data_IF_258480766446
#
_entry.id   IF_258480766446
#
_cell.length_a   1.000
_cell.length_b   1.000
_cell.length_c   1.000
_cell.angle_alpha   90.00
_cell.angle_beta   90.00
_cell.angle_gamma   90.00
#
_symmetry.space_group_name_H-M   'P 1'
#
loop_
_entity.id
_entity.type
_entity.pdbx_description
1 polymer ?
#
# COMPACT_ATOMS: atom_id res chain seq x y z
N UNK A 1 -16.66 -7.55 -43.91
CA UNK A 1 -16.14 -8.24 -42.89
C UNK A 1 -15.63 -6.85 -42.26
N UNK A 2 -16.00 -6.39 -40.97
CA UNK A 2 -15.08 -4.74 -40.33
C UNK A 2 -13.66 -5.34 -40.04
N UNK A 3 -12.77 -4.63 -39.88
CA UNK A 3 -11.77 -5.07 -39.82
C UNK A 3 -11.60 -5.30 -38.38
N UNK A 4 -11.99 -5.11 -37.43
CA UNK A 4 -12.33 -5.33 -35.59
C UNK A 4 -12.53 -6.68 -35.59
N UNK A 5 -13.88 -6.72 -36.20
CA UNK A 5 -14.59 -8.41 -36.25
C UNK A 5 -13.57 -9.03 -36.51
N UNK A 6 -12.74 -9.13 -38.02
CA UNK A 6 -11.76 -9.68 -38.18
C UNK A 6 -10.71 -10.07 -37.71
N UNK A 7 -10.03 -8.78 -36.92
CA UNK A 7 -8.93 -9.28 -35.88
C UNK A 7 -9.79 -9.58 -34.48
N UNK A 8 -10.80 -9.97 -33.81
CA UNK A 8 -11.36 -10.20 -33.39
C UNK A 8 -11.74 -11.61 -33.32
N UNK A 9 -12.45 -12.12 -34.47
CA UNK A 9 -12.65 -13.43 -35.04
C UNK A 9 -11.11 -14.48 -34.74
N UNK A 10 -10.22 -13.43 -35.91
CA UNK A 10 -8.85 -14.40 -36.04
C UNK A 10 -7.54 -14.77 -34.36
N UNK A 11 -7.99 -13.96 -33.72
CA UNK A 11 -8.03 -13.96 -32.04
C UNK A 11 -8.34 -15.65 -31.36
N UNK A 12 -10.01 -15.28 -31.59
CA UNK A 12 -10.64 -16.37 -30.89
C UNK A 12 -10.27 -17.90 -31.68
N UNK A 13 -9.81 -17.76 -33.16
CA UNK A 13 -9.84 -19.14 -33.65
C UNK A 13 -8.16 -19.65 -33.53
N UNK A 14 -7.12 -18.38 -33.35
CA UNK A 14 -5.96 -18.92 -33.31
C UNK A 14 -5.27 -19.67 -32.17
N UNK A 15 -6.26 -18.94 -31.05
CA UNK A 15 -5.97 -19.56 -29.21
C UNK A 15 -6.36 -21.13 -29.30
N UNK A 16 -7.28 -21.76 -30.21
CA UNK A 16 -7.55 -23.43 -30.43
C UNK A 16 -6.33 -23.57 -30.98
N UNK A 17 -5.28 -23.05 -32.16
CA UNK A 17 -4.25 -23.60 -32.92
C UNK A 17 -2.96 -23.87 -31.80
N UNK A 18 -2.97 -22.77 -30.53
CA UNK A 18 -2.11 -22.74 -29.88
C UNK A 18 -1.52 -24.01 -28.56
N UNK A 19 -3.40 -24.19 -28.79
CA UNK A 19 -3.20 -25.48 -27.40
C UNK A 19 -3.96 -27.12 -28.71
N UNK A 20 -3.03 -27.69 -29.25
CA UNK A 20 -2.96 -28.79 -30.00
C UNK A 20 -3.80 -30.19 -28.93
N UNK A 21 -5.21 -30.78 -29.49
CA UNK A 21 -5.70 -31.58 -28.73
C UNK A 21 -5.67 -32.95 -29.95
N UNK A 22 -5.46 -34.19 -29.67
CA UNK A 22 -5.43 -35.20 -30.18
C UNK A 22 -6.53 -35.73 -30.43
N UNK A 23 -7.67 -35.74 -29.25
CA UNK A 23 -9.10 -36.26 -29.40
C UNK A 23 -10.00 -35.94 -30.37
N UNK A 24 -10.21 -36.66 -31.28
CA UNK A 24 -10.62 -36.15 -32.50
C UNK A 24 -12.45 -36.13 -32.30
N UNK A 25 -13.10 -36.23 -31.29
CA UNK A 25 -14.41 -36.10 -30.99
C UNK A 25 -13.93 -34.10 -30.69
N UNK A 26 -13.43 -33.90 -29.47
CA UNK A 26 -13.29 -32.70 -29.19
C UNK A 26 -12.68 -31.97 -30.85
N UNK A 27 -11.81 -32.27 -31.21
CA UNK A 27 -11.30 -31.60 -32.80
C UNK A 27 -12.64 -30.91 -33.46
N UNK A 28 -13.34 -32.08 -33.66
CA UNK A 28 -14.60 -31.81 -34.57
C UNK A 28 -15.63 -30.98 -34.04
N UNK A 29 -16.16 -30.81 -32.89
CA UNK A 29 -16.49 -29.91 -32.14
C UNK A 29 -15.92 -28.71 -32.48
N UNK A 30 -14.65 -28.35 -32.12
CA UNK A 30 -13.77 -27.27 -32.52
C UNK A 30 -13.66 -26.62 -33.86
N UNK A 31 -13.65 -27.69 -34.92
CA UNK A 31 -13.61 -27.10 -35.94
C UNK A 31 -14.98 -26.25 -36.30
N UNK A 32 -16.85 -27.17 -35.92
CA UNK A 32 -17.90 -26.91 -36.04
C UNK A 32 -18.31 -25.54 -35.30
N UNK A 33 -17.72 -24.77 -34.46
CA UNK A 33 -17.46 -23.80 -33.67
C UNK A 33 -16.47 -22.87 -34.40
N UNK A 34 -16.12 -23.25 -34.54
CA UNK A 34 -15.21 -21.90 -35.55
C UNK A 34 -15.95 -21.94 -37.21
N UNK A 35 -16.36 -22.77 -37.65
CA UNK A 35 -17.03 -22.58 -38.59
C UNK A 35 -18.19 -21.81 -38.15
N UNK A 36 -19.04 -21.99 -36.98
CA UNK A 36 -20.67 -21.24 -36.88
C UNK A 36 -19.80 -19.90 -36.41
N UNK A 37 -18.65 -19.55 -35.52
CA UNK A 37 -18.02 -18.35 -35.05
C UNK A 37 -17.66 -17.60 -36.83
N UNK A 38 -17.28 -17.89 -37.83
CA UNK A 38 -16.81 -17.36 -39.14
C UNK A 38 -18.10 -17.01 -39.74
N UNK A 39 -19.20 -17.99 -39.51
CA UNK A 39 -20.89 -17.33 -40.38
C UNK A 39 -21.53 -16.26 -39.19
N UNK A 40 -21.01 -16.51 -37.64
CA UNK A 40 -21.44 -15.16 -37.01
C UNK A 40 -20.63 -13.49 -37.49
N UNK A 41 -19.20 -13.70 -37.67
CA UNK A 41 -18.54 -13.07 -37.79
C UNK A 41 -19.28 -12.11 -39.19
N UNK A 42 -19.24 -12.68 -40.17
CA UNK A 42 -20.03 -12.71 -41.77
C UNK A 42 -21.61 -11.94 -41.42
N UNK A 43 -22.31 -12.13 -40.35
CA UNK A 43 -23.32 -11.50 -40.35
C UNK A 43 -23.24 -10.69 -39.58
N UNK A 44 -22.25 -9.97 -38.27
CA UNK A 44 -22.13 -9.12 -38.14
C UNK A 44 -21.85 -7.61 -38.49
N UNK A 45 -22.51 -6.17 -38.09
CA UNK A 45 -22.29 -5.26 -38.98
C UNK A 45 -21.20 -4.38 -38.35
N UNK A 46 -20.29 -4.70 -37.08
CA UNK A 46 -19.23 -4.14 -36.27
C UNK A 46 -19.09 -4.95 -34.98
N UNK A 47 -18.10 -4.66 -34.80
CA UNK A 47 -17.64 -5.60 -32.74
C UNK A 47 -18.59 -5.44 -32.06
N UNK A 48 -19.59 -4.49 -32.14
CA UNK A 48 -20.24 -4.30 -31.15
C UNK A 48 -21.54 -5.26 -31.51
N UNK A 49 -22.11 -5.25 -32.47
CA UNK A 49 -22.89 -6.13 -32.93
C UNK A 49 -22.41 -7.75 -32.34
N UNK A 50 -21.18 -7.81 -33.24
CA UNK A 50 -20.48 -9.33 -32.99
C UNK A 50 -20.60 -9.84 -31.43
N UNK A 51 -20.24 -8.64 -30.69
CA UNK A 51 -19.96 -9.41 -29.64
C UNK A 51 -21.50 -9.40 -28.61
N UNK A 52 -22.88 -8.35 -29.20
CA UNK A 52 -23.84 -8.74 -28.50
C UNK A 52 -24.36 -10.24 -29.33
N UNK A 53 -23.96 -10.61 -30.36
CA UNK A 53 -24.71 -11.73 -30.72
C UNK A 53 -23.73 -13.13 -30.46
N UNK A 54 -22.85 -12.90 -29.66
CA UNK A 54 -21.71 -13.85 -29.41
C UNK A 54 -21.75 -14.09 -28.14
N UNK A 55 -22.55 -13.71 -26.63
CA UNK A 55 -23.28 -13.50 -25.55
C UNK A 55 -24.20 -14.19 -26.20
N UNK A 56 -25.63 -13.61 -26.67
CA UNK A 56 -26.66 -13.73 -26.64
C UNK A 56 -26.88 -15.37 -27.39
N UNK A 57 -26.20 -15.85 -28.01
CA UNK A 57 -25.95 -17.38 -28.68
C UNK A 57 -25.18 -18.39 -27.63
N UNK A 58 -24.88 -17.52 -26.26
CA UNK A 58 -23.78 -18.55 -25.77
C UNK A 58 -22.44 -19.06 -26.54
N UNK A 59 -21.78 -18.25 -27.24
CA UNK A 59 -20.86 -18.71 -27.96
C UNK A 59 -19.32 -18.38 -26.48
N UNK A 60 -19.64 -17.77 -25.47
CA UNK A 60 -18.84 -17.12 -24.63
C UNK A 60 -18.36 -18.70 -24.03
N UNK A 61 -20.02 -18.89 -23.18
CA UNK A 61 -19.71 -20.08 -22.64
C UNK A 61 -19.19 -21.81 -23.30
N UNK A 62 -19.44 -21.48 -24.22
CA UNK A 62 -19.42 -23.01 -25.22
C UNK A 62 -17.30 -22.70 -25.82
N UNK A 63 -17.27 -21.62 -25.73
CA UNK A 63 -15.29 -21.21 -26.02
C UNK A 63 -14.78 -21.66 -24.99
N UNK A 64 -15.56 -21.24 -22.93
CA UNK A 64 -14.81 -22.17 -22.60
C UNK A 64 -14.62 -23.32 -22.12
N UNK A 65 -16.02 -24.00 -22.51
CA UNK A 65 -15.83 -25.27 -22.02
C UNK A 65 -15.31 -26.12 -23.35
N UNK A 66 -15.32 -25.72 -24.62
CA UNK A 66 -14.40 -26.24 -25.32
C UNK A 66 -12.51 -26.34 -24.85
N UNK A 67 -12.46 -25.02 -24.52
CA UNK A 67 -10.53 -25.02 -24.02
C UNK A 67 -10.77 -25.97 -21.94
N UNK A 68 -11.97 -25.91 -21.38
CA UNK A 68 -12.29 -27.11 -20.21
C UNK A 68 -11.87 -28.68 -21.18
N UNK A 69 -12.60 -28.61 -22.02
CA UNK A 69 -12.40 -30.12 -22.66
C UNK A 69 -11.35 -30.17 -23.09
N UNK A 70 -10.24 -29.69 -23.77
CA UNK A 70 -8.89 -29.66 -24.51
C UNK A 70 -7.95 -29.76 -22.60
N UNK A 71 -8.57 -29.15 -21.79
CA UNK A 71 -7.23 -29.04 -20.57
C UNK A 71 -7.90 -30.78 -20.23
N UNK A 72 -9.02 -30.92 -20.20
CA UNK A 72 -9.71 -32.27 -19.92
C UNK A 72 -8.76 -33.05 -20.36
N UNK A 73 -8.78 -33.35 -21.73
CA UNK A 73 -8.48 -34.31 -22.50
C UNK A 73 -6.92 -34.81 -22.00
N UNK A 74 -5.78 -33.43 -22.06
CA UNK A 74 -4.82 -33.54 -21.70
C UNK A 74 -4.34 -34.01 -20.69
N UNK A 75 -5.40 -33.78 -19.31
CA UNK A 75 -5.46 -34.43 -17.80
C UNK A 75 -5.69 -35.59 -17.73
N UNK A 76 -6.58 -36.41 -19.32
CA UNK A 76 -7.00 -37.90 -19.17
C UNK A 76 -5.28 -38.34 -19.69
N UNK A 77 -4.34 -38.33 -19.96
CA UNK A 77 -3.29 -38.58 -20.58
C UNK A 77 -3.02 -39.03 -19.25
N UNK A 78 -2.94 -39.49 -18.10
CA UNK A 78 -2.00 -39.86 -16.89
C UNK A 78 -2.78 -41.41 -16.57
N UNK A 79 -1.96 -42.17 -17.02
CA UNK A 79 -2.15 -43.69 -17.04
C UNK A 79 -2.33 -44.47 -15.84
N UNK A 80 -3.34 -45.13 -15.38
CA UNK A 80 -3.96 -45.89 -14.06
C UNK A 80 -2.29 -45.63 -13.23
N UNK A 81 -1.28 -46.33 -13.52
CA UNK A 81 0.25 -45.83 -12.91
C UNK A 81 0.62 -44.93 -12.73
N UNK A 82 0.47 -44.28 -13.82
CA UNK A 82 1.12 -42.65 -13.17
C UNK A 82 0.14 -42.25 -12.24
N UNK A 83 -1.45 -42.23 -12.01
CA UNK A 83 -1.65 -41.93 -10.84
C UNK A 83 -1.38 -42.96 -9.77
N UNK A 84 -1.35 -43.84 -9.83
CA UNK A 84 -0.50 -44.78 -8.59
C UNK A 84 0.59 -44.58 -8.16
N UNK A 85 1.17 -44.31 -9.31
CA UNK A 85 2.69 -43.53 -8.22
C UNK A 85 2.64 -42.43 -8.16
N UNK A 86 1.71 -41.41 -8.78
CA UNK A 86 1.49 -40.18 -7.98
C UNK A 86 1.03 -39.94 -6.41
N UNK A 87 -0.10 -41.68 -5.79
CA UNK A 87 -0.23 -41.48 -4.88
C UNK A 87 1.12 -42.20 -4.07
N UNK A 88 1.87 -42.29 -4.50
CA UNK A 88 3.38 -42.64 -3.40
C UNK A 88 3.93 -41.16 -2.74
N UNK A 89 3.16 -39.98 -3.06
CA UNK A 89 4.02 -39.11 -2.63
C UNK A 89 3.88 -39.33 -1.42
N UNK A 90 4.77 -39.61 -0.40
CA UNK A 90 5.05 -39.63 0.96
C UNK A 90 4.88 -38.85 1.80
N UNK A 91 4.23 -38.54 3.20
CA UNK A 91 4.18 -37.37 3.61
C UNK A 91 5.72 -36.54 3.88
N UNK A 92 6.79 -36.85 4.08
CA UNK A 92 8.00 -36.11 3.55
C UNK A 92 8.73 -35.90 2.52
N UNK A 93 8.09 -36.21 1.41
CA UNK A 93 8.06 -35.63 0.38
C UNK A 93 7.36 -34.89 -0.47
N UNK A 94 5.98 -34.45 0.76
CA UNK A 94 5.32 -33.46 0.42
C UNK A 94 5.26 -31.92 1.42
N UNK A 95 5.86 -32.34 2.15
CA UNK A 95 6.29 -31.23 3.48
C UNK A 95 7.44 -30.28 2.85
N UNK A 96 8.46 -30.98 1.86
CA UNK A 96 9.96 -30.94 1.21
C UNK A 96 9.73 -29.58 0.33
N UNK A 97 8.70 -29.44 -0.04
CA UNK A 97 8.12 -27.86 -0.79
C UNK A 97 8.06 -26.81 0.41
N UNK A 98 8.25 -27.20 1.04
CA UNK A 98 8.19 -26.13 2.42
C UNK A 98 9.30 -25.91 2.89
N UNK A 99 10.43 -26.59 2.90
CA UNK A 99 11.89 -26.40 3.42
C UNK A 99 12.21 -24.81 3.20
N UNK A 100 12.27 -24.51 1.81
CA UNK A 100 12.96 -23.16 1.32
C UNK A 100 11.83 -21.98 1.84
N UNK A 101 10.56 -22.17 2.35
CA UNK A 101 10.26 -21.23 3.18
C UNK A 101 10.42 -20.91 4.85
N UNK A 102 10.30 -22.50 5.09
CA UNK A 102 10.85 -22.07 6.11
C UNK A 102 12.55 -22.36 6.67
N UNK A 103 13.29 -22.10 5.91
CA UNK A 103 14.81 -21.94 6.09
C UNK A 103 14.51 -19.89 5.81
N UNK A 104 13.57 -19.70 5.38
CA UNK A 104 13.72 -18.18 5.22
C UNK A 104 13.29 -17.23 6.31
N UNK A 105 12.26 -18.06 6.48
CA UNK A 105 11.53 -17.95 8.18
C UNK A 105 12.75 -17.75 9.26
N UNK A 106 13.22 -18.94 9.63
CA UNK A 106 14.39 -18.73 10.37
C UNK A 106 15.54 -18.18 10.12
N UNK A 107 15.76 -17.60 8.58
CA UNK A 107 17.01 -16.40 8.78
C UNK A 107 16.01 -15.29 9.46
N UNK A 108 15.34 -14.86 9.21
CA UNK A 108 14.57 -13.60 9.66
C UNK A 108 14.74 -13.20 11.37
N UNK A 109 14.87 -14.57 12.23
CA UNK A 109 15.10 -14.32 13.46
C UNK A 109 14.19 -14.19 14.52
N UNK A 110 13.00 -13.11 14.03
CA UNK A 110 12.06 -12.66 15.04
C UNK A 110 10.54 -13.56 14.57
N UNK A 111 10.50 -14.62 13.77
CA UNK A 111 9.27 -15.12 13.43
C UNK A 111 9.55 -16.33 13.59
N UNK A 112 8.98 -16.62 15.83
CA UNK A 112 9.21 -17.51 16.10
C UNK A 112 8.05 -18.84 15.90
N UNK A 113 6.83 -18.38 16.00
CA UNK A 113 5.80 -19.05 15.89
C UNK A 113 5.30 -19.24 14.35
N UNK A 114 5.95 -18.85 13.47
CA UNK A 114 5.59 -19.53 12.13
C UNK A 114 6.80 -20.28 12.41
N UNK A 115 8.31 -20.13 12.54
CA UNK A 115 8.96 -21.06 12.91
C UNK A 115 8.38 -22.89 13.51
N UNK A 116 7.75 -22.47 14.69
CA UNK A 116 7.26 -23.58 15.10
C UNK A 116 6.01 -24.36 14.63
N UNK A 117 4.95 -23.51 13.51
CA UNK A 117 4.10 -23.82 13.02
C UNK A 117 4.58 -24.72 11.54
N UNK A 118 5.79 -24.74 11.12
CA UNK A 118 6.74 -25.74 9.98
C UNK A 118 7.17 -26.42 10.50
N UNK A 119 7.57 -26.62 11.94
CA UNK A 119 8.28 -27.82 12.24
C UNK A 119 7.35 -28.47 13.02
N UNK A 120 6.37 -27.94 13.53
CA UNK A 120 4.66 -29.09 13.78
C UNK A 120 4.78 -29.46 12.76
N UNK A 121 4.68 -28.57 11.62
CA UNK A 121 4.08 -30.28 10.06
C UNK A 121 5.43 -30.89 9.74
N UNK A 122 6.53 -30.65 9.74
CA UNK A 122 7.71 -31.72 9.93
C UNK A 122 7.45 -32.89 10.55
N UNK A 123 7.52 -32.43 11.92
CA UNK A 123 7.02 -33.50 13.20
C UNK A 123 5.89 -34.51 12.54
N UNK A 124 4.93 -33.76 11.58
CA UNK A 124 3.62 -34.56 11.41
C UNK A 124 4.09 -35.77 10.48
N UNK A 125 4.58 -35.19 9.16
CA UNK A 125 5.75 -35.76 8.57
C UNK A 125 6.43 -37.24 8.71
N UNK A 126 7.42 -36.91 9.43
CA UNK A 126 7.29 -37.78 10.46
C UNK A 126 7.53 -38.73 10.87
N UNK A 127 6.50 -38.49 11.51
CA UNK A 127 5.38 -39.59 12.52
C UNK A 127 4.16 -40.55 11.43
N UNK A 128 3.93 -39.66 10.41
CA UNK A 128 2.58 -40.57 9.65
C UNK A 128 3.48 -41.37 8.53
N UNK A 129 2.54 -42.33 8.51
CA UNK A 129 2.85 -43.92 7.79
C UNK A 129 2.38 -43.11 6.18
N UNK A 130 1.29 -42.45 6.35
CA UNK A 130 0.72 -42.40 4.66
C UNK A 130 0.08 -40.89 4.42
N UNK A 131 -0.21 -40.57 3.38
CA UNK A 131 -0.94 -39.13 3.41
C UNK A 131 -2.50 -38.87 3.92
N UNK A 132 -3.30 -40.17 3.94
CA UNK A 132 -4.72 -39.88 4.31
C UNK A 132 -4.74 -39.88 6.39
N UNK A 133 -4.02 -40.19 6.61
CA UNK A 133 -3.37 -39.94 8.21
C UNK A 133 -2.84 -38.80 8.58
N UNK A 134 -2.12 -38.56 7.72
CA UNK A 134 -1.04 -36.79 7.59
C UNK A 134 -2.35 -35.45 7.09
N UNK A 135 -3.42 -36.00 6.41
CA UNK A 135 -3.99 -34.86 5.90
C UNK A 135 -4.62 -35.09 6.96
N UNK A 136 -5.67 -35.93 7.83
CA UNK A 136 -6.40 -36.17 8.85
C UNK A 136 -6.03 -35.22 10.02
N UNK A 137 -5.02 -35.42 10.51
CA UNK A 137 -4.12 -35.14 11.69
C UNK A 137 -3.89 -33.59 11.31
N UNK A 138 -3.22 -33.26 10.11
CA UNK A 138 -2.69 -31.82 10.01
C UNK A 138 -4.36 -30.74 9.45
N UNK A 139 -5.23 -31.34 9.23
CA UNK A 139 -6.85 -30.80 9.18
C UNK A 139 -7.26 -30.82 10.97
N UNK A 140 -7.16 -31.86 11.59
CA UNK A 140 -7.74 -32.16 13.01
C UNK A 140 -6.59 -30.88 13.99
N UNK A 141 -5.56 -30.39 13.60
CA UNK A 141 -4.58 -29.65 14.18
C UNK A 141 -4.75 -28.17 13.80
N UNK A 142 -4.73 -27.73 12.03
CA UNK A 142 -5.26 -26.55 11.59
C UNK A 142 -3.74 -26.86 11.40
N UNK A 143 -3.13 -27.46 11.01
CA UNK A 143 -1.36 -26.87 10.55
C UNK A 143 -1.42 -26.11 9.28
N UNK A 144 -2.02 -26.60 8.21
CA UNK A 144 -1.69 -25.74 6.86
C UNK A 144 -2.01 -24.56 7.54
N UNK A 145 -2.98 -24.18 7.81
CA UNK A 145 -3.84 -22.50 7.92
C UNK A 145 -2.56 -21.80 9.24
N UNK A 146 -2.06 -22.54 10.44
CA UNK A 146 -1.37 -21.78 11.03
C UNK A 146 -0.13 -21.56 10.33
N UNK A 147 0.03 -22.23 9.41
CA UNK A 147 1.52 -21.42 8.73
C UNK A 147 1.59 -20.32 8.12
N UNK A 148 0.60 -20.06 7.76
CA UNK A 148 -0.02 -18.83 6.77
C UNK A 148 -0.47 -17.99 8.25
N UNK A 149 -1.42 -18.36 8.89
CA UNK A 149 -1.67 -17.32 10.78
C UNK A 149 -0.47 -16.91 11.15
N UNK A 150 0.26 -17.81 11.30
CA UNK A 150 1.32 -17.60 12.26
C UNK A 150 2.66 -16.57 11.66
N UNK A 151 2.67 -16.87 10.77
CA UNK A 151 3.61 -15.54 9.86
C UNK A 151 2.82 -14.66 9.36
N UNK A 152 1.83 -14.68 9.28
CA UNK A 152 0.69 -13.00 9.04
C UNK A 152 0.83 -12.07 10.30
N UNK A 153 0.64 -13.09 11.88
CA UNK A 153 0.41 -11.94 12.84
C UNK A 153 1.87 -11.72 13.51
N UNK A 154 2.89 -12.68 13.14
CA UNK A 154 4.16 -12.11 13.18
C UNK A 154 5.06 -10.76 12.51
N UNK A 155 4.64 -11.25 11.56
CA UNK A 155 4.69 -9.75 10.24
C UNK A 155 3.84 -8.85 10.87
N UNK A 156 2.77 -8.64 11.16
CA UNK A 156 1.88 -7.56 11.86
C UNK A 156 2.64 -6.73 13.11
N UNK A 157 2.99 -8.00 14.06
CA UNK A 157 2.69 -7.54 15.19
C UNK A 157 4.47 -7.06 15.16
N UNK A 158 5.39 -7.38 14.34
CA UNK A 158 6.58 -6.87 14.33
C UNK A 158 6.52 -4.98 13.64
N UNK A 159 5.69 -5.04 13.04
CA UNK A 159 5.64 -3.54 11.68
C UNK A 159 4.49 -2.42 12.98
N UNK A 160 3.69 -3.74 13.57
CA UNK A 160 2.91 -2.88 14.90
C UNK A 160 3.68 -1.99 15.86
N UNK A 161 4.57 -2.66 16.67
CA UNK A 161 5.71 -2.61 17.71
C UNK A 161 6.69 -1.42 17.18
N UNK A 162 6.77 -1.29 16.00
CA UNK A 162 8.02 -0.24 15.25
C UNK A 162 6.83 0.84 15.20
N UNK A 163 5.31 0.76 14.71
CA UNK A 163 4.63 2.01 14.50
C UNK A 163 4.49 2.97 15.62
N UNK A 164 4.66 4.20 15.39
CA UNK A 164 4.05 5.22 16.80
C UNK A 164 2.78 5.33 17.19
N UNK A 165 2.81 4.31 18.51
CA UNK A 165 0.77 4.23 19.36
C UNK A 165 -0.10 5.33 19.34
N UNK A 166 0.71 6.61 18.82
CA UNK A 166 -0.40 7.75 18.74
C UNK A 166 -0.83 7.76 17.25
N UNK A 167 -0.39 7.47 16.11
CA UNK A 167 -0.90 6.98 14.85
C UNK A 167 -2.12 6.59 14.85
N UNK A 168 -3.10 7.42 13.73
CA UNK A 168 -4.50 7.11 13.74
C UNK A 168 -4.91 6.52 12.26
N UNK A 169 -3.68 5.67 11.60
CA UNK A 169 -4.11 5.14 10.75
C UNK A 169 -3.53 3.87 10.72
N UNK A 170 -1.63 3.76 10.61
CA UNK A 170 -1.11 3.00 10.19
C UNK A 170 -1.13 1.46 11.63
N UNK A 171 -0.71 2.22 12.88
CA UNK A 171 -1.19 1.32 13.86
C UNK A 171 -2.59 0.68 14.23
N UNK A 172 -3.63 1.41 14.06
CA UNK A 172 -5.46 0.68 14.11
C UNK A 172 -5.08 -0.42 13.16
N UNK A 173 -4.52 -0.59 12.25
CA UNK A 173 -4.65 -1.12 11.27
C UNK A 173 -4.17 -2.86 11.60
N UNK A 174 -2.61 -2.49 11.69
CA UNK A 174 -2.05 -3.46 11.72
C UNK A 174 -2.45 -4.01 12.95
N UNK A 175 -2.85 -3.09 14.05
CA UNK A 175 -3.78 -3.90 15.94
C UNK A 175 -4.77 -4.96 15.39
N UNK A 176 -5.92 -3.99 14.37
CA UNK A 176 -7.22 -5.01 13.76
C UNK A 176 -6.89 -6.07 13.02
N UNK A 177 -5.62 -5.88 11.99
CA UNK A 177 -5.17 -6.91 11.20
C UNK A 177 -4.94 -8.33 12.47
N UNK A 178 -4.08 -8.25 13.15
CA UNK A 178 -3.77 -8.88 14.32
C UNK A 178 -4.55 -9.85 14.88
N UNK A 179 -5.59 -8.93 15.66
CA UNK A 179 -6.98 -9.58 16.11
C UNK A 179 -7.75 -10.24 15.36
N UNK A 180 -7.69 -9.95 14.13
CA UNK A 180 -8.60 -10.94 13.22
C UNK A 180 -7.83 -11.98 12.42
N UNK A 181 -6.67 -12.46 12.43
CA UNK A 181 -5.98 -13.32 12.31
C UNK A 181 -5.71 -14.43 13.01
N UNK A 182 -5.93 -13.43 15.13
CA UNK A 182 -5.75 -14.46 16.40
C UNK A 182 -7.48 -14.67 16.25
N UNK A 183 -8.31 -14.33 15.84
CA UNK A 183 -9.46 -15.35 15.61
C UNK A 183 -10.17 -16.03 14.79
N UNK A 184 -9.46 -15.75 14.06
CA UNK A 184 -9.50 -16.94 12.40
C UNK A 184 -9.28 -18.31 13.03
N UNK A 185 -10.46 -19.47 12.59
CA UNK A 185 -10.08 -21.10 12.81
C UNK A 185 -9.94 -21.60 11.48
N UNK A 186 -9.63 -20.31 10.49
CA UNK A 186 -10.21 -21.39 9.06
C UNK A 186 -9.86 -20.09 7.86
N UNK A 187 -9.41 -20.73 6.73
CA UNK A 187 -8.59 -19.91 5.59
C UNK A 187 -10.24 -18.45 5.24
N UNK A 188 -11.40 -19.83 5.09
CA UNK A 188 -12.81 -18.66 4.63
C UNK A 188 -12.60 -17.70 6.04
N UNK A 189 -12.82 -17.69 7.06
CA UNK A 189 -12.89 -17.23 7.88
C UNK A 189 -12.23 -15.78 7.60
N UNK A 190 -10.57 -16.16 7.90
CA UNK A 190 -9.67 -14.59 7.79
C UNK A 190 -9.92 -14.13 6.08
N UNK A 191 -10.50 -14.87 4.97
CA UNK A 191 -11.28 -14.25 3.75
C UNK A 191 -12.19 -13.15 4.33
N UNK A 192 -13.32 -13.13 5.31
CA UNK A 192 -14.34 -12.90 5.58
C UNK A 192 -13.68 -11.66 5.89
N UNK A 193 -13.39 -11.91 7.31
CA UNK A 193 -12.69 -10.51 8.04
C UNK A 193 -11.64 -9.78 7.69
N UNK A 194 -10.80 -10.46 6.75
CA UNK A 194 -9.69 -9.63 5.90
C UNK A 194 -10.40 -8.07 4.81
N UNK A 195 -11.73 -9.32 4.04
CA UNK A 195 -12.45 -8.31 3.26
C UNK A 195 -13.25 -7.02 4.41
N UNK A 196 -13.62 -7.68 5.65
CA UNK A 196 -14.18 -6.54 6.35
C UNK A 196 -13.31 -5.67 6.83
N UNK A 197 -12.31 -5.94 7.54
CA UNK A 197 -11.17 -5.11 7.46
C UNK A 197 -11.05 -4.32 6.52
N UNK A 198 -10.37 -4.82 5.08
CA UNK A 198 -10.25 -3.89 4.50
C UNK A 198 -11.03 -2.73 4.10
N UNK A 199 -12.46 -2.97 3.99
CA UNK A 199 -13.28 -2.03 3.68
C UNK A 199 -13.54 -0.73 4.95
N UNK A 200 -13.17 -1.18 6.35
CA UNK A 200 -13.57 -0.18 7.57
C UNK A 200 -11.61 0.37 7.34
N UNK A 201 -10.91 -0.34 7.34
CA UNK A 201 -9.46 0.32 7.20
C UNK A 201 -9.34 1.18 6.43
N UNK A 202 -9.37 1.05 4.87
CA UNK A 202 -9.80 1.92 3.81
C UNK A 202 -10.50 3.43 4.01
N UNK A 203 -11.50 3.10 4.84
CA UNK A 203 -12.47 4.10 4.62
C UNK A 203 -11.74 5.00 6.11
N UNK A 204 -11.33 4.95 6.90
CA UNK A 204 -10.23 5.15 8.00
C UNK A 204 -9.19 5.60 7.54
N UNK A 205 -8.27 5.34 6.14
CA UNK A 205 -6.93 5.54 6.07
C UNK A 205 -7.08 6.80 5.09
N UNK A 206 -8.40 7.03 4.33
CA UNK A 206 -8.80 7.47 4.04
C UNK A 206 -9.14 9.30 4.18
N UNK A 207 -9.69 8.93 5.26
CA UNK A 207 -10.39 9.81 6.12
C UNK A 207 -9.06 10.25 7.06
N UNK A 208 -8.40 9.78 7.71
CA UNK A 208 -6.98 9.74 8.23
C UNK A 208 -5.89 10.93 7.45
N UNK A 209 -5.80 9.93 6.05
CA UNK A 209 -4.70 10.64 5.37
C UNK A 209 -5.52 12.40 5.00
N UNK A 210 -7.16 12.59 4.48
CA UNK A 210 -7.68 13.75 4.43
C UNK A 210 -7.56 14.83 5.75
N UNK A 211 -7.58 14.56 7.22
CA UNK A 211 -7.08 14.96 7.71
C UNK A 211 -5.55 16.01 8.34
N UNK A 212 -4.72 14.33 7.91
CA UNK A 212 -3.22 15.08 7.58
C UNK A 212 -2.92 16.06 6.44
N UNK A 213 -3.33 15.63 5.35
CA UNK A 213 -3.55 16.69 4.74
C UNK A 213 -3.59 18.28 4.99
N UNK A 214 -4.85 18.75 5.52
CA UNK A 214 -5.68 19.40 5.83
C UNK A 214 -4.77 20.11 6.99
N UNK A 215 -3.62 19.72 8.01
CA UNK A 215 -3.36 19.92 9.14
C UNK A 215 -1.96 20.27 8.42
N UNK A 216 -1.37 19.71 7.65
CA UNK A 216 -0.32 20.04 7.05
C UNK A 216 -0.62 21.59 5.92
N UNK A 217 -1.58 21.53 5.34
CA UNK A 217 -1.73 22.48 4.43
C UNK A 217 -2.17 23.88 5.99
N UNK A 218 -2.52 24.07 7.20
CA UNK A 218 -3.11 25.02 7.67
C UNK A 218 -1.54 25.64 8.08
N UNK A 219 -0.62 24.64 8.42
CA UNK A 219 0.71 24.96 8.95
C UNK A 219 1.82 25.55 7.36
N UNK A 220 1.27 25.24 6.48
CA UNK A 220 1.72 26.09 5.14
C UNK A 220 1.54 27.02 4.74
N UNK A 221 0.27 27.31 4.88
CA UNK A 221 -0.19 28.54 4.77
C UNK A 221 0.00 29.73 5.88
N UNK A 222 -0.09 29.38 7.15
CA UNK A 222 1.01 29.80 8.39
C UNK A 222 2.45 30.56 7.83
N UNK A 223 3.15 29.52 6.94
CA UNK A 223 4.35 29.85 6.70
C UNK A 223 4.18 30.47 6.03
N UNK A 224 3.84 30.44 5.06
CA UNK A 224 3.38 31.20 3.32
C UNK A 224 3.04 33.23 3.77
N UNK A 225 2.00 32.90 4.53
CA UNK A 225 1.54 33.94 5.31
C UNK A 225 2.57 34.94 5.68
N UNK A 226 3.30 34.31 6.68
CA UNK A 226 4.15 35.28 7.45
C UNK A 226 5.48 35.65 6.05
N UNK A 227 5.99 34.80 5.51
CA UNK A 227 7.22 35.13 4.66
C UNK A 227 6.57 36.18 3.62
N UNK A 228 5.33 36.05 2.90
CA UNK A 228 4.57 37.09 2.77
C UNK A 228 4.65 38.49 3.62
N UNK A 229 4.64 38.60 4.95
CA UNK A 229 4.47 39.60 5.59
C UNK A 229 6.43 40.12 5.43
N UNK A 230 7.05 39.00 5.62
CA UNK A 230 8.85 39.63 5.82
C UNK A 230 8.76 39.97 4.36
N UNK A 231 8.66 39.66 3.54
CA UNK A 231 8.53 40.21 1.91
C UNK A 231 8.19 41.82 1.85
N UNK A 232 7.30 41.83 2.67
CA UNK A 232 6.85 43.29 2.73
C UNK A 232 7.45 44.11 3.00
N UNK A 233 8.33 43.77 4.33
CA UNK A 233 8.97 44.52 5.37
C UNK A 233 10.03 44.66 4.59
N UNK A 234 10.96 43.75 3.85
CA UNK A 234 11.95 44.10 3.78
C UNK A 234 11.56 44.42 1.74
N UNK A 235 11.07 44.89 1.66
CA UNK A 235 10.33 45.11 -0.03
C UNK A 235 11.24 46.41 -0.85
N UNK A 236 12.23 46.80 -1.44
CA UNK A 236 12.98 47.49 -2.44
C UNK A 236 11.98 48.30 -3.37
N UNK A 237 10.79 47.12 -3.30
CA UNK A 237 10.37 47.76 -5.34
C UNK A 237 8.83 47.75 -4.97
N UNK A 238 8.19 48.04 -5.88
CA UNK A 238 6.67 48.19 -5.69
C UNK A 238 6.12 47.03 -5.95
N UNK A 239 6.72 46.24 -6.87
CA UNK A 239 6.60 44.54 -7.43
C UNK A 239 6.00 44.07 -6.00
N UNK A 240 7.23 43.92 -5.43
CA UNK A 240 7.46 43.25 -4.23
C UNK A 240 6.58 43.80 -3.32
N UNK A 241 6.07 44.48 -3.01
CA UNK A 241 4.89 45.15 -2.43
C UNK A 241 3.53 44.87 -2.62
N UNK A 242 3.30 44.80 -3.96
CA UNK A 242 2.37 44.20 -4.28
C UNK A 242 1.69 42.39 -3.79
N UNK A 243 3.18 42.01 -4.54
CA UNK A 243 3.16 41.10 -4.22
C UNK A 243 3.03 40.10 -2.94
N UNK A 244 3.64 40.34 -1.54
CA UNK A 244 4.09 40.26 -0.71
C UNK A 244 2.07 40.36 0.43
N UNK A 245 1.26 42.05 -0.69
CA UNK A 245 0.16 42.01 -0.17
C UNK A 245 -0.52 40.90 -0.39
N UNK A 246 -1.05 40.86 -1.98
CA UNK A 246 -1.37 39.86 -2.21
C UNK A 246 -1.53 38.12 -1.61
N UNK A 247 0.03 37.95 -1.14
CA UNK A 247 0.20 36.75 -0.89
C UNK A 247 -0.26 36.90 0.92
N UNK A 248 -0.22 37.75 1.40
CA UNK A 248 -1.17 37.62 2.88
C UNK A 248 -2.71 37.63 2.66
N UNK A 249 -2.89 38.50 2.28
CA UNK A 249 -4.63 38.66 1.61
C UNK A 249 -5.12 36.97 1.33
N UNK A 250 -4.57 36.53 0.22
CA UNK A 250 -5.05 34.96 -0.29
C UNK A 250 -4.58 34.29 0.64
N UNK A 251 -3.67 33.86 1.46
CA UNK A 251 -3.21 32.73 2.33
C UNK A 251 -4.76 33.11 3.35
N UNK A 252 -4.70 34.16 4.02
CA UNK A 252 -5.66 34.38 4.66
C UNK A 252 -6.91 34.07 4.22
N UNK A 253 -7.13 34.35 3.40
CA UNK A 253 -9.20 33.96 2.33
C UNK A 253 -8.72 32.44 3.02
N UNK A 254 -7.92 31.31 1.91
CA UNK A 254 -8.17 30.21 2.35
C UNK A 254 -7.93 29.13 3.37
N UNK A 255 -7.04 30.54 4.84
CA UNK A 255 -7.32 29.83 5.66
C UNK A 255 -9.02 30.21 6.25
N UNK A 256 -9.39 31.07 6.54
CA UNK A 256 -10.77 30.86 6.85
C UNK A 256 -11.93 30.05 6.52
N UNK A 257 -11.88 30.04 5.06
CA UNK A 257 -12.24 29.33 4.37
C UNK A 257 -12.04 27.51 4.83
N UNK A 258 -10.76 27.17 5.25
CA UNK A 258 -10.41 26.39 5.78
C UNK A 258 -10.72 25.90 7.09
N UNK A 259 -10.96 27.35 7.41
CA UNK A 259 -11.76 26.89 8.91
C UNK A 259 -13.05 26.82 9.13
N UNK A 260 -13.62 27.76 8.36
CA UNK A 260 -15.35 27.63 8.35
C UNK A 260 -15.61 26.72 7.63
N UNK A 261 -15.85 26.19 6.59
CA UNK A 261 -16.24 24.96 5.67
C UNK A 261 -15.69 23.32 5.62
N UNK A 262 -14.26 23.20 5.85
CA UNK A 262 -13.95 22.06 5.36
C UNK A 262 -13.52 21.84 6.89
N UNK A 263 -12.68 22.15 7.86
CA UNK A 263 -12.27 22.14 9.04
C UNK A 263 -13.98 20.92 9.97
N UNK A 264 -14.80 22.14 10.10
CA UNK A 264 -15.74 21.64 10.59
C UNK A 264 -16.47 20.64 9.65
N UNK A 265 -16.33 20.15 8.77
CA UNK A 265 -17.10 18.74 7.79
C UNK A 265 -16.12 17.62 8.88
N UNK A 266 -15.26 18.03 9.04
CA UNK A 266 -14.28 16.72 9.60
C UNK A 266 -14.39 16.97 10.84
N UNK A 267 -15.10 17.30 11.45
CA UNK A 267 -16.27 16.99 12.66
C UNK A 267 -14.42 17.54 14.11
N UNK A 268 -13.49 18.66 13.74
CA UNK A 268 -12.68 19.19 14.03
C UNK A 268 -12.77 20.23 14.28
N UNK A 269 -11.91 20.94 15.43
CA UNK A 269 -11.58 22.34 15.81
C UNK A 269 -10.18 22.74 15.64
N UNK A 270 -9.99 24.12 15.99
CA UNK A 270 -8.41 24.10 16.18
C UNK A 270 -7.98 24.03 18.02
N UNK A 271 -8.54 24.24 18.79
CA UNK A 271 -8.37 23.46 20.06
C UNK A 271 -7.94 22.10 20.07
N UNK A 272 -8.95 21.11 19.54
CA UNK A 272 -8.79 19.45 19.41
C UNK A 272 -7.28 19.53 18.46
N UNK A 273 -6.76 19.77 17.23
CA UNK A 273 -5.60 19.96 16.60
C UNK A 273 -4.58 20.48 17.57
N UNK A 274 -5.10 21.42 18.38
CA UNK A 274 -3.62 21.50 19.34
C UNK A 274 -3.70 20.70 20.47
N UNK A 275 -4.55 20.03 21.36
CA UNK A 275 -4.70 18.64 22.02
C UNK A 275 -4.65 18.01 21.89
N UNK A 276 -4.44 17.29 20.46
CA UNK A 276 -4.06 16.04 20.26
C UNK A 276 -2.74 15.34 20.00
N UNK A 277 -1.88 15.02 20.64
CA UNK A 277 -0.56 14.55 20.32
C UNK A 277 0.17 14.49 18.88
N UNK A 278 -1.36 13.61 18.11
CA UNK A 278 -1.55 13.03 17.15
C UNK A 278 -1.68 14.41 15.81
N UNK A 279 -2.11 14.87 16.17
CA UNK A 279 -2.53 16.67 15.35
C UNK A 279 -1.11 17.65 14.87
N UNK A 280 -0.87 17.43 16.69
CA UNK A 280 0.25 18.32 17.03
C UNK A 280 1.42 18.19 16.11
N UNK A 281 1.63 16.85 16.45
CA UNK A 281 3.10 16.42 15.48
C UNK A 281 3.17 16.99 13.77
N UNK A 282 1.55 16.59 13.27
CA UNK A 282 1.48 17.24 12.14
C UNK A 282 1.75 18.67 11.61
N UNK A 283 1.38 19.54 12.38
CA UNK A 283 1.80 21.09 12.54
C UNK A 283 3.14 21.40 12.57
N UNK A 284 3.75 20.76 12.95
CA UNK A 284 5.57 20.66 13.03
C UNK A 284 6.30 19.77 12.01
N UNK A 285 6.31 19.34 11.67
CA UNK A 285 5.84 18.62 9.98
C UNK A 285 5.63 17.59 9.78
N UNK A 286 4.86 17.61 8.40
CA UNK A 286 3.59 16.28 7.94
C UNK A 286 4.59 15.68 6.65
N UNK A 287 5.75 16.57 6.68
CA UNK A 287 6.76 15.56 5.01
C UNK A 287 7.34 14.31 5.81
N UNK A 288 7.77 14.34 6.84
CA UNK A 288 8.57 13.75 7.47
C UNK A 288 8.18 12.78 8.42
N UNK A 289 7.74 12.02 8.11
CA UNK A 289 6.77 10.12 8.94
C UNK A 289 7.62 9.26 8.07
N UNK A 290 8.10 8.75 8.52
CA UNK A 290 8.41 7.31 7.55
C UNK A 290 7.33 6.54 7.52
N UNK A 291 7.41 5.28 6.96
CA UNK A 291 6.83 4.37 6.73
C UNK A 291 5.80 3.31 7.67
N UNK A 292 6.07 3.88 8.91
CA UNK A 292 5.62 3.39 10.47
C UNK A 292 5.36 4.51 11.51
N UNK A 293 5.22 5.94 10.32
CA UNK A 293 4.55 6.97 11.30
C UNK A 293 5.34 7.57 12.04
N UNK A 294 6.49 7.23 12.26
CA UNK A 294 7.68 7.70 13.46
C UNK A 294 8.28 9.24 12.57
N UNK A 295 8.35 10.03 13.65
CA UNK A 295 8.91 11.20 13.42
C UNK A 295 10.54 11.36 12.84
N UNK A 296 10.97 11.30 11.70
CA UNK A 296 12.24 11.78 10.91
C UNK A 296 12.67 13.19 11.24
N UNK A 297 12.29 13.99 11.05
CA UNK A 297 12.54 15.42 11.56
C UNK A 297 11.67 16.41 12.20
N UNK A 298 11.65 17.45 12.83
CA UNK A 298 10.78 18.52 13.44
C UNK A 298 11.32 20.08 13.67
N UNK A 299 9.79 20.85 13.12
CA UNK A 299 10.43 21.95 12.96
C UNK A 299 10.70 22.22 14.92
N UNK A 300 10.77 23.29 15.17
CA UNK A 300 11.39 23.43 16.42
C UNK A 300 10.09 23.69 17.30
N UNK A 301 10.13 23.23 18.64
CA UNK A 301 8.24 22.92 19.29
C UNK A 301 7.97 24.50 19.70
N UNK A 302 8.51 25.33 19.80
CA UNK A 302 7.59 27.09 20.07
C UNK A 302 7.35 27.41 18.94
N UNK A 303 7.27 26.61 17.58
CA UNK A 303 6.38 26.98 16.36
C UNK A 303 5.02 26.37 16.53
N UNK A 304 4.63 25.61 17.69
CA UNK A 304 3.62 25.58 17.76
C UNK A 304 2.63 26.57 18.84
N UNK A 305 3.23 27.72 19.44
CA UNK A 305 2.74 28.54 19.77
C UNK A 305 2.79 30.17 18.81
N UNK A 306 3.74 29.96 17.94
CA UNK A 306 3.71 30.61 17.16
C UNK A 306 2.74 30.22 16.21
N UNK A 307 2.18 29.30 15.70
CA UNK A 307 1.20 29.06 14.96
C UNK A 307 -0.22 29.27 15.54
N UNK A 308 -0.25 29.30 16.83
CA UNK A 308 -1.67 29.40 17.40
C UNK A 308 -1.63 30.91 17.68
N UNK A 309 -0.69 31.94 17.69
CA UNK A 309 -1.07 32.98 17.76
C UNK A 309 -1.36 34.18 16.11
N UNK A 310 0.08 33.32 15.07
CA UNK A 310 -0.70 33.73 13.99
C UNK A 310 -1.84 33.26 13.29
N UNK A 311 -1.98 32.15 13.99
CA UNK A 311 -3.51 31.72 13.09
C UNK A 311 -4.83 32.59 13.85
N UNK A 312 -4.62 32.54 15.34
CA UNK A 312 -6.13 32.96 15.83
C UNK A 312 -5.79 34.76 16.28
N UNK A 313 -4.94 35.18 16.03
CA UNK A 313 -4.87 36.69 16.46
C UNK A 313 -4.31 37.18 14.73
N UNK A 314 -4.14 36.60 14.29
CA UNK A 314 -3.87 37.45 12.69
C UNK A 314 -4.68 36.78 11.60
N UNK A 315 -4.45 35.95 11.21
CA UNK A 315 -5.14 35.03 10.46
C UNK A 315 -6.68 34.99 10.47
N UNK A 316 -7.27 34.22 11.39
CA UNK A 316 -8.42 34.58 11.53
C UNK A 316 -9.33 35.81 11.89
N UNK A 317 -8.80 36.68 12.70
CA UNK A 317 -9.67 38.03 12.86
C UNK A 317 -10.04 38.33 11.35
N UNK A 318 -11.02 40.08 12.04
CA UNK A 318 -10.96 40.62 11.24
C UNK A 318 -9.74 42.12 10.68
N UNK A 319 -9.02 42.03 11.38
CA UNK A 319 -8.17 43.15 11.67
C UNK A 319 -7.57 43.43 10.27
N UNK A 320 -7.35 44.64 9.53
CA UNK A 320 -7.14 44.72 8.06
C UNK A 320 -5.35 44.40 8.00
N UNK A 321 -5.33 43.87 6.57
CA UNK A 321 -3.58 43.10 6.56
C UNK A 321 -2.94 44.72 6.72
N UNK A 322 -3.06 45.60 6.34
CA UNK A 322 -2.18 46.68 6.09
C UNK A 322 -1.70 47.06 8.09
N UNK A 323 -2.73 46.99 9.21
CA UNK A 323 -2.53 46.35 10.60
C UNK A 323 -1.40 45.64 11.22
N UNK A 324 -2.10 44.23 10.35
CA UNK A 324 -0.90 42.85 10.64
C UNK A 324 0.22 43.30 10.38
N UNK A 325 0.75 43.63 8.89
CA UNK A 325 1.91 43.69 8.54
C UNK A 325 2.71 44.55 9.05
N UNK A 326 2.67 45.62 10.45
CA UNK A 326 3.42 46.29 10.96
C UNK A 326 3.11 45.60 12.50
N UNK A 327 2.39 44.66 12.79
CA UNK A 327 2.28 43.94 14.12
C UNK A 327 3.42 42.91 14.63
N UNK A 328 3.80 43.61 15.92
CA UNK A 328 5.24 42.62 16.37
C UNK A 328 4.73 41.64 16.72
N UNK A 329 5.28 39.96 16.46
CA UNK A 329 5.34 38.92 17.04
C UNK A 329 5.18 39.22 18.41
N UNK A 330 4.52 38.18 18.83
CA UNK A 330 4.64 38.20 20.61
C UNK A 330 5.75 36.96 20.79
N UNK A 331 5.35 35.71 20.06
CA UNK A 331 6.14 34.31 19.84
C UNK A 331 7.01 34.40 18.46
N UNK A 332 8.02 34.55 18.28
CA UNK A 332 9.05 34.19 16.77
C UNK A 332 8.90 33.18 16.27
N UNK A 333 8.17 33.00 15.02
CA UNK A 333 8.32 31.99 14.03
C UNK A 333 9.82 31.50 13.73
N UNK A 334 10.02 30.11 13.61
CA UNK A 334 11.81 29.40 14.09
C UNK A 334 11.80 28.97 12.83
N UNK A 335 12.04 29.86 11.64
CA UNK A 335 12.06 29.13 10.16
C UNK A 335 13.41 27.85 10.31
N UNK A 336 13.43 27.03 9.59
CA UNK A 336 14.37 25.85 9.58
C UNK A 336 15.57 27.00 8.70
N UNK A 337 16.75 26.99 9.93
CA UNK A 337 18.01 27.78 9.32
C UNK A 337 18.26 28.03 7.61
N UNK A 338 18.40 28.86 7.03
CA UNK A 338 19.20 29.82 5.72
C UNK A 338 19.13 28.27 4.59
N UNK A 339 19.27 28.24 3.56
CA UNK A 339 19.80 27.08 2.90
C UNK A 339 20.98 26.62 2.88
N UNK A 340 21.69 27.66 3.51
CA UNK A 340 23.51 26.35 3.48
C UNK A 340 23.40 25.72 5.11
N UNK A 341 22.69 25.65 5.88
CA UNK A 341 22.64 24.65 6.78
C UNK A 341 21.84 23.51 6.76
N UNK A 342 20.59 23.50 5.88
CA UNK A 342 19.45 22.96 5.78
C UNK A 342 19.71 21.40 5.97
N UNK A 343 21.48 21.11 4.78
CA UNK A 343 21.29 19.81 4.90
C UNK A 343 21.95 19.20 6.30
N UNK A 344 22.66 19.80 6.89
CA UNK A 344 22.94 19.47 7.99
C UNK A 344 22.59 19.48 9.38
N UNK A 345 21.45 20.09 9.60
CA UNK A 345 20.54 20.29 10.51
C UNK A 345 19.76 19.12 9.70
N UNK A 346 19.10 18.55 8.55
CA UNK A 346 18.62 17.46 7.97
C UNK A 346 19.14 16.59 9.12
N UNK A 347 20.32 16.33 8.37
CA UNK A 347 21.28 15.03 9.04
C UNK A 347 21.10 14.73 10.43
N UNK A 348 21.61 16.31 11.48
CA UNK A 348 21.63 15.85 12.37
C UNK A 348 20.29 15.06 13.42
N UNK A 349 19.13 15.48 12.99
CA UNK A 349 18.06 15.02 13.21
C UNK A 349 17.36 13.86 12.81
N UNK A 350 18.07 13.67 11.64
CA UNK A 350 17.86 12.51 11.04
C UNK A 350 18.84 10.83 11.89
N UNK A 351 20.17 11.29 12.41
CA UNK A 351 20.95 10.73 13.24
C UNK A 351 19.95 10.73 14.64
N UNK A 352 19.32 11.61 15.11
CA UNK A 352 18.69 11.62 16.20
C UNK A 352 17.50 10.58 16.25
N UNK A 353 16.34 10.79 15.00
CA UNK A 353 15.54 9.52 15.27
C UNK A 353 15.84 7.92 14.75
N UNK A 354 17.12 8.34 14.25
CA UNK A 354 17.60 6.72 14.29
C UNK A 354 18.16 5.94 15.14
N UNK A 355 18.71 7.10 15.78
CA UNK A 355 19.52 6.88 17.49
C UNK A 355 18.01 5.74 18.56
N UNK A 356 17.04 7.16 18.24
CA UNK A 356 15.78 6.87 19.22
C UNK A 356 14.69 5.82 18.38
N UNK A 357 15.17 5.09 17.36
CA UNK A 357 14.31 4.07 17.03
C UNK A 357 15.05 3.06 16.68
N UNK A 358 16.60 2.57 16.96
CA UNK A 358 17.46 1.85 17.40
C UNK A 358 17.04 0.76 17.61
N UNK A 359 16.63 0.83 18.91
CA UNK A 359 16.09 -0.23 19.76
C UNK A 359 14.86 -1.31 19.37
N UNK A 360 14.38 -0.97 18.23
CA UNK A 360 13.15 -1.46 17.86
C UNK A 360 13.75 -2.49 16.95
N UNK A 361 13.19 -3.69 17.09
CA UNK A 361 13.84 -5.51 16.15
C UNK A 361 13.59 -5.10 14.79
N UNK A 362 12.38 -4.32 14.14
CA UNK A 362 12.06 -3.65 13.15
C UNK A 362 13.66 -2.69 12.04
N UNK A 363 14.02 -2.03 13.05
CA UNK A 363 14.91 -0.94 12.12
C UNK A 363 16.27 -1.55 12.09
N UNK A 364 16.08 -2.51 13.25
CA UNK A 364 17.51 -3.61 13.18
C UNK A 364 17.37 -4.36 12.28
N UNK A 365 16.23 -5.17 11.66
CA UNK A 365 16.02 -5.65 10.54
C UNK A 365 16.46 -5.28 9.70
N UNK A 366 15.58 -3.95 9.20
CA UNK A 366 16.34 -3.00 8.21
C UNK A 366 17.12 -2.57 7.72
N UNK A 367 18.23 -2.29 8.68
CA UNK A 367 18.98 -2.23 8.60
C UNK A 367 19.95 -3.33 8.36
N UNK A 368 19.79 -4.21 8.73
CA UNK A 368 20.73 -5.27 8.80
C UNK A 368 20.13 -5.83 6.81
N UNK A 369 18.98 -6.18 6.54
CA UNK A 369 18.45 -6.22 5.41
C UNK A 369 18.95 -5.40 4.12
N UNK A 370 18.74 -4.01 3.94
CA UNK A 370 19.60 -2.81 3.23
C UNK A 370 21.11 -3.00 3.38
N UNK A 371 21.72 -3.63 4.41
CA UNK A 371 23.25 -3.94 4.05
C UNK A 371 23.34 -5.27 2.88
N UNK A 372 22.57 -5.88 2.76
CA UNK A 372 22.14 -7.58 2.26
C UNK A 372 23.46 -7.18 0.47
N UNK A 373 24.32 -7.84 0.25
CA UNK A 373 24.87 -7.56 -0.87
C UNK A 373 23.72 -7.27 -2.42
N UNK A 374 22.42 -7.89 -2.05
CA UNK A 374 21.68 -8.34 -3.21
C UNK A 374 21.45 -6.96 -3.43
N UNK A 375 20.41 -6.33 -1.87
CA UNK A 375 19.94 -5.05 -2.41
C UNK A 375 21.05 -3.57 -2.07
N UNK A 376 22.37 -3.91 -2.26
CA UNK A 376 23.40 -3.24 -2.70
C UNK A 376 23.74 -2.80 -4.36
N UNK A 377 23.38 -4.18 -4.69
CA UNK A 377 23.43 -4.32 -6.50
C UNK A 377 22.64 -3.47 -7.63
N UNK A 378 21.20 -2.77 -6.47
CA UNK A 378 20.37 -2.21 -6.80
C UNK A 378 20.28 -0.39 -6.75
N UNK A 379 21.02 -0.50 -5.73
CA UNK A 379 21.56 1.28 -5.20
C UNK A 379 22.48 1.47 -6.38
N UNK A 380 23.45 0.91 -6.49
CA UNK A 380 24.47 0.75 -7.68
C UNK A 380 24.28 1.13 -9.22
N UNK A 381 23.26 0.53 -9.39
CA UNK A 381 22.37 0.67 -10.76
C UNK A 381 21.03 1.90 -10.75
N UNK A 382 20.82 2.35 -10.03
CA UNK A 382 19.86 3.33 -10.31
C UNK A 382 20.30 4.62 -9.46
N UNK A 383 21.24 4.85 -8.62
CA UNK A 383 22.16 6.03 -8.67
C UNK A 383 23.02 6.70 -9.87
N UNK A 384 23.10 5.15 -10.66
CA UNK A 384 23.65 6.23 -12.30
C UNK A 384 22.85 6.53 -13.28
N UNK A 385 21.51 6.19 -13.33
CA UNK A 385 21.03 6.86 -14.03
C UNK A 385 20.50 8.32 -13.74
N UNK A 386 20.49 8.57 -12.48
CA UNK A 386 19.96 9.99 -12.23
C UNK A 386 20.90 11.17 -12.54
N UNK A 387 22.57 10.47 -12.30
CA UNK A 387 23.25 11.78 -12.45
C UNK A 387 23.85 11.99 -14.50
N UNK A 388 23.31 11.46 -15.05
CA UNK A 388 22.90 11.39 -16.32
C UNK A 388 21.74 12.39 -17.08
N UNK A 389 21.01 12.69 -16.40
CA UNK A 389 20.24 13.57 -16.43
C UNK A 389 19.60 14.94 -16.03
N UNK A 390 20.93 15.70 -16.08
CA UNK A 390 21.48 17.06 -15.34
C UNK A 390 22.69 17.10 -15.72
N UNK A 391 23.30 16.70 -16.97
CA UNK A 391 24.29 16.73 -18.14
C UNK A 391 23.61 17.33 -19.07
N UNK A 392 22.89 18.20 -19.80
CA UNK A 392 22.76 18.69 -20.74
C UNK A 392 21.96 20.18 -20.45
#
# INVERSE_FOLDING_TARGET
MDAGVEGLLKTYIEAFDTMPCDDEKILKEIEEFKEELTLLAKSAKDITTFMADYDAKGYGKRYIDLFGKIAMSKSSELTVEEIKDRQKITPKEFVEQYRTAYDAIKACKYRKKAEQAYQNLFDLAERSGDMLDFNIESERNNLMFKLSADDNIEQNEFIKEASDPLDKIVYPQYAKRIENWQKAQSEAEITYLSEVEQMETSQNSIRGQQIMALIATINLLAIEFLNSKILLLTASSERNIKSGLAGMILKRIILKRLFADIIADFGLTWEEILNDKYYRRLLLNPENLDSTQRIKQCSHPQNIEALNEIIKEEMLTDIPIAELVFRPAKTPYLYDLSSKRKDEIAEKYAKIAEEMNAEFDYYKYVQTATSAPEFQQKKSSEGSKFKNLFKR
#
